data_IF_934029170746
#
_entry.id   IF_934029170746
#
_cell.length_a   1.000
_cell.length_b   1.000
_cell.length_c   1.000
_cell.angle_alpha   90.00
_cell.angle_beta   90.00
_cell.angle_gamma   90.00
#
_symmetry.space_group_name_H-M   'P 1'
#
loop_
_entity.id
_entity.type
_entity.pdbx_description
1 polymer ?
#
# COMPACT_ATOMS: atom_id res chain seq x y z
N UNK A 1 19.70 10.92 -28.55
CA UNK A 1 19.71 9.83 -27.35
C UNK A 1 19.08 10.13 -26.16
N UNK A 2 17.74 9.73 -26.08
CA UNK A 2 16.74 9.87 -25.09
C UNK A 2 17.12 9.09 -24.23
N UNK A 3 18.26 9.29 -22.82
CA UNK A 3 18.75 8.46 -21.69
C UNK A 3 16.79 8.20 -21.32
N UNK A 4 17.06 6.72 -21.40
CA UNK A 4 15.64 6.24 -20.64
C UNK A 4 15.33 6.63 -19.21
N UNK A 5 14.76 7.58 -18.53
CA UNK A 5 14.56 8.47 -17.18
C UNK A 5 14.88 7.09 -15.83
N UNK A 6 14.42 5.60 -16.56
CA UNK A 6 14.40 4.64 -16.29
C UNK A 6 15.65 3.94 -16.28
N UNK A 7 16.64 3.74 -15.23
CA UNK A 7 17.72 3.45 -15.79
C UNK A 7 17.69 2.17 -15.82
N UNK A 8 18.16 1.29 -15.72
CA UNK A 8 18.42 -0.67 -16.23
C UNK A 8 17.70 -0.84 -15.04
N UNK A 9 16.22 -1.27 -14.81
CA UNK A 9 15.29 -1.56 -14.26
C UNK A 9 15.96 -3.16 -13.75
N UNK A 10 16.16 -3.15 -12.37
CA UNK A 10 16.24 -4.62 -11.83
C UNK A 10 14.98 -5.34 -11.86
N UNK A 11 15.67 -6.42 -12.25
CA UNK A 11 14.68 -7.27 -12.47
C UNK A 11 13.33 -7.60 -11.46
N UNK A 12 12.08 -7.56 -11.32
CA UNK A 12 11.08 -7.10 -10.15
C UNK A 12 10.75 -8.69 -9.81
N UNK A 13 11.63 -9.42 -8.35
CA UNK A 13 11.37 -10.84 -8.02
C UNK A 13 10.48 -10.98 -7.70
N UNK A 14 10.30 -9.91 -6.32
CA UNK A 14 9.20 -9.96 -5.06
C UNK A 14 8.79 -8.54 -5.29
N UNK A 15 7.71 -8.57 -4.20
CA UNK A 15 6.65 -7.16 -3.74
C UNK A 15 7.99 -5.84 -2.94
N UNK A 16 9.26 -6.81 -2.38
CA UNK A 16 9.87 -5.58 -2.02
C UNK A 16 10.93 -4.96 -2.90
N UNK A 17 11.32 -5.41 -4.18
CA UNK A 17 11.60 -4.82 -5.11
C UNK A 17 10.76 -3.47 -5.59
N UNK A 18 9.82 -3.42 -5.45
CA UNK A 18 8.63 -2.46 -5.47
C UNK A 18 9.18 -1.15 -4.92
N UNK A 19 9.69 0.04 -5.57
CA UNK A 19 10.07 1.32 -5.03
C UNK A 19 8.62 1.70 -4.22
N UNK A 20 7.38 1.42 -4.34
CA UNK A 20 6.48 1.93 -4.17
C UNK A 20 5.90 0.86 -2.62
N UNK A 21 6.60 0.04 -2.39
CA UNK A 21 6.81 -0.59 -1.42
C UNK A 21 7.70 -0.21 -0.57
N UNK A 22 8.59 0.41 -0.84
CA UNK A 22 9.84 0.68 0.30
C UNK A 22 9.16 2.18 0.63
N UNK A 23 9.13 3.06 -0.14
CA UNK A 23 8.65 4.27 0.03
C UNK A 23 7.57 4.17 1.07
N UNK A 24 6.40 3.56 0.65
CA UNK A 24 4.77 3.26 1.49
C UNK A 24 5.95 2.50 2.77
N UNK A 25 6.25 1.59 2.68
CA UNK A 25 6.69 0.94 4.36
C UNK A 25 8.05 2.24 5.08
N UNK A 26 8.53 3.04 4.65
CA UNK A 26 9.31 4.10 5.00
C UNK A 26 8.44 5.06 6.01
N UNK A 27 7.28 5.26 4.68
CA UNK A 27 6.45 6.04 5.51
C UNK A 27 5.63 5.87 6.41
N UNK A 28 5.05 4.52 6.66
CA UNK A 28 4.64 3.76 7.45
C UNK A 28 5.41 3.59 9.15
N UNK A 29 6.66 3.63 8.89
CA UNK A 29 7.45 3.30 10.03
C UNK A 29 7.57 4.90 10.25
N UNK A 30 7.55 6.17 9.29
CA UNK A 30 7.82 7.64 9.73
C UNK A 30 6.72 7.71 10.57
N UNK A 31 5.46 7.83 10.32
CA UNK A 31 4.17 7.69 11.06
C UNK A 31 4.06 7.14 12.19
N UNK A 32 4.48 6.10 12.28
CA UNK A 32 4.31 5.09 13.72
C UNK A 32 5.47 6.34 14.64
N UNK A 33 6.55 6.37 14.19
CA UNK A 33 7.39 7.19 15.14
C UNK A 33 6.45 8.76 15.65
N UNK A 34 6.45 9.31 14.71
CA UNK A 34 6.12 10.89 14.74
C UNK A 34 4.58 10.55 16.02
N UNK A 35 4.01 9.23 15.65
CA UNK A 35 2.67 9.03 16.35
C UNK A 35 2.65 9.32 18.10
N UNK A 36 4.28 8.49 18.35
CA UNK A 36 4.24 8.93 19.56
C UNK A 36 4.87 9.55 20.31
N UNK A 37 4.69 11.09 19.50
CA UNK A 37 4.94 11.98 20.16
C UNK A 37 3.80 13.23 20.26
N UNK A 38 2.50 12.27 20.25
CA UNK A 38 1.05 13.11 20.21
C UNK A 38 0.84 13.12 21.86
N UNK A 39 0.51 14.59 22.52
CA UNK A 39 -0.09 14.75 23.26
C UNK A 39 -1.12 13.75 24.05
N UNK A 40 -1.01 13.33 25.55
CA UNK A 40 -1.91 12.22 25.89
C UNK A 40 -3.08 12.00 25.32
N UNK A 41 -4.38 12.55 25.47
CA UNK A 41 -5.32 12.22 25.46
C UNK A 41 -6.17 12.33 23.81
N UNK A 42 -4.88 12.32 22.44
CA UNK A 42 -5.52 12.38 21.43
C UNK A 42 -4.07 11.23 21.11
N UNK A 43 -3.43 10.82 21.50
CA UNK A 43 -1.96 9.79 21.40
C UNK A 43 -2.78 8.64 21.56
N UNK A 44 -4.11 7.86 21.87
CA UNK A 44 -4.19 6.56 21.21
C UNK A 44 -5.37 6.48 20.32
N UNK A 45 -5.94 8.00 20.18
CA UNK A 45 -6.85 7.22 19.09
C UNK A 45 -6.81 7.72 17.55
N UNK A 46 -6.12 8.96 17.66
CA UNK A 46 -5.83 9.52 16.27
C UNK A 46 -4.48 8.64 16.02
N UNK A 47 -3.28 8.37 16.95
CA UNK A 47 -2.11 7.98 16.44
C UNK A 47 -2.36 6.32 16.01
N UNK A 48 -3.56 5.82 16.55
CA UNK A 48 -3.74 4.28 16.13
C UNK A 48 -4.44 4.24 15.17
N UNK A 49 -5.23 5.57 14.63
CA UNK A 49 -6.12 5.24 13.49
C UNK A 49 -4.72 5.79 12.21
N UNK A 50 -4.02 6.96 12.40
CA UNK A 50 -2.50 6.99 11.17
C UNK A 50 -1.56 5.71 10.94
N UNK A 51 -1.61 4.91 12.25
CA UNK A 51 -0.91 3.76 12.10
C UNK A 51 -1.29 2.80 11.45
N UNK A 52 -2.85 2.60 11.88
CA UNK A 52 -3.33 1.44 10.49
C UNK A 52 -3.88 2.17 9.39
N UNK A 53 -3.73 3.41 9.04
CA UNK A 53 -4.22 3.64 7.83
C UNK A 53 -2.57 3.53 7.09
N UNK A 54 -1.67 4.18 7.99
CA UNK A 54 -0.33 4.14 7.06
C UNK A 54 0.11 2.56 6.80
N UNK A 55 -0.62 1.87 7.70
CA UNK A 55 0.09 0.52 7.40
C UNK A 55 -0.93 -0.45 6.06
N UNK A 56 -1.85 0.18 6.43
CA UNK A 56 -2.78 -0.15 4.99
C UNK A 56 -2.21 -0.19 3.74
N UNK A 57 -1.36 0.91 3.25
CA UNK A 57 -1.04 1.35 1.81
C UNK A 57 0.02 0.25 1.62
N UNK A 58 1.28 -0.57 2.59
CA UNK A 58 2.12 -1.83 1.88
C UNK A 58 1.17 -3.16 2.10
N UNK A 59 0.65 -2.88 2.83
CA UNK A 59 -0.14 -4.20 2.80
C UNK A 59 -1.12 -3.86 1.78
N UNK A 60 -1.85 -3.18 1.08
CA UNK A 60 -2.25 -3.28 -0.24
C UNK A 60 -1.73 -3.50 -1.62
N UNK A 61 -0.48 -3.31 -1.43
CA UNK A 61 0.99 -3.20 -2.56
C UNK A 61 1.13 -4.40 -2.34
N UNK A 62 1.18 -5.43 -1.82
CA UNK A 62 1.69 -6.61 -0.94
C UNK A 62 0.27 -7.56 -1.88
N UNK A 63 -1.21 -7.35 -0.84
CA UNK A 63 -1.76 -7.79 -2.03
C UNK A 63 -2.16 -7.88 -3.33
N UNK A 64 -2.25 -6.41 -4.00
CA UNK A 64 -2.28 -6.55 -5.14
C UNK A 64 -0.89 -6.85 -6.29
N UNK A 65 0.46 -7.35 -5.51
CA UNK A 65 1.25 -8.10 -6.06
C UNK A 65 0.80 -9.90 -6.05
N UNK A 66 0.22 -9.76 -5.58
CA UNK A 66 -0.23 -11.20 -5.27
C UNK A 66 -0.85 -11.32 -5.63
N UNK A 67 -1.98 -10.80 -6.04
CA UNK A 67 -3.38 -10.81 -7.01
C UNK A 67 -2.99 -10.69 -8.48
N UNK A 68 -1.74 -10.49 -8.70
CA UNK A 68 -1.31 -10.20 -10.54
C UNK A 68 -1.03 -11.13 -11.15
N UNK A 69 -1.54 -12.67 -10.60
CA UNK A 69 -1.34 -14.07 -11.41
C UNK A 69 -2.51 -14.70 -11.35
N UNK A 70 -3.86 -13.58 -10.18
CA UNK A 70 -5.18 -14.37 -10.22
C UNK A 70 -6.47 -13.52 -11.33
N UNK A 71 -5.78 -12.93 -12.23
CA UNK A 71 -6.12 -11.79 -13.81
C UNK A 71 -7.58 -13.10 -14.29
N UNK A 72 -8.66 -13.11 -13.58
CA UNK A 72 -9.61 -13.87 -14.65
C UNK A 72 -10.59 -13.93 -13.27
N UNK A 73 -10.88 -13.54 -11.80
CA UNK A 73 -11.90 -13.75 -10.87
C UNK A 73 -12.06 -12.56 -10.17
N UNK A 74 -11.45 -11.21 -9.97
CA UNK A 74 -11.90 -10.01 -9.01
C UNK A 74 -12.65 -9.42 -10.09
N UNK A 75 -12.51 -9.06 -11.34
CA UNK A 75 -13.81 -8.81 -12.12
C UNK A 75 -15.00 -8.82 -11.81
N UNK A 76 -15.21 -10.11 -11.79
CA UNK A 76 -16.61 -10.61 -11.40
C UNK A 76 -17.17 -10.35 -9.78
N UNK A 77 -16.49 -10.57 -8.69
CA UNK A 77 -16.95 -10.46 -7.52
C UNK A 77 -17.17 -8.66 -7.42
N UNK A 78 -16.53 -7.72 -8.03
CA UNK A 78 -16.97 -6.51 -7.72
C UNK A 78 -18.00 -6.23 -9.23
N UNK A 79 -18.16 -6.84 -10.31
CA UNK A 79 -19.34 -6.20 -10.60
C UNK A 79 -20.89 -7.40 -10.24
N UNK A 80 -20.33 -8.16 -9.49
CA UNK A 80 -21.94 -8.30 -8.53
C UNK A 80 -22.74 -7.71 -7.96
N UNK A 81 -21.36 -6.50 -7.07
CA UNK A 81 -21.93 -5.91 -6.05
C UNK A 81 -22.28 -4.13 -6.36
N UNK A 82 -22.05 -4.49 -7.77
CA UNK A 82 -23.05 -2.75 -8.22
C UNK A 82 -24.18 -3.45 -9.18
N UNK A 83 -24.50 -4.29 -9.11
CA UNK A 83 -25.94 -4.94 -10.08
C UNK A 83 -27.08 -4.98 -9.07
N UNK A 84 -26.78 -4.85 -7.75
CA UNK A 84 -27.83 -4.86 -6.90
C UNK A 84 -28.73 -3.85 -6.50
N UNK A 85 -28.71 -2.50 -6.93
CA UNK A 85 -28.69 -1.03 -6.39
C UNK A 85 -29.21 -0.62 -7.35
N UNK A 86 -30.37 -1.52 -8.77
CA UNK A 86 -30.54 -0.51 -9.33
C UNK A 86 -31.95 -1.05 -9.36
#
# INVERSE_FOLDING_TARGET
>A
MLRSKYGDRVPIKTYKDLDVFQVSYRLALNISKSARNFPGPEQFELARQLCRAAGSIPANVVEGWAKRFFCGRIQALFASRYWFLR
#
